data_IF_260164168312
#
_entry.id   IF_260164168312
#
_cell.length_a   1.000
_cell.length_b   1.000
_cell.length_c   1.000
_cell.angle_alpha   90.00
_cell.angle_beta   90.00
_cell.angle_gamma   90.00
#
_symmetry.space_group_name_H-M   'P 1'
#
loop_
_entity.id
_entity.type
_entity.pdbx_description
1 polymer ?
#
# COMPACT_ATOMS: atom_id res chain seq x y z
N UNK A 1 3.61 -24.53 18.64
CA UNK A 1 4.02 -23.91 17.22
C UNK A 1 2.82 -23.24 17.07
N UNK A 2 2.76 -22.17 16.39
CA UNK A 2 1.54 -21.66 15.93
C UNK A 2 1.46 -21.42 14.42
N UNK A 3 0.22 -22.26 13.80
CA UNK A 3 0.45 -22.17 11.99
C UNK A 3 0.13 -20.83 11.79
N UNK A 4 0.55 -20.41 10.78
CA UNK A 4 0.26 -18.95 10.06
C UNK A 4 0.01 -19.35 8.97
N UNK A 5 -1.24 -18.28 8.77
CA UNK A 5 -1.75 -18.26 7.50
C UNK A 5 -1.63 -17.52 6.39
N UNK A 6 -0.88 -17.57 4.97
CA UNK A 6 -0.29 -17.00 4.01
C UNK A 6 -0.88 -15.97 3.73
N UNK A 7 -1.46 -15.75 4.02
CA UNK A 7 -2.00 -14.06 4.02
C UNK A 7 -1.69 -13.03 5.21
N UNK A 8 -1.24 -14.13 6.14
CA UNK A 8 -0.53 -13.19 7.43
C UNK A 8 0.96 -12.81 6.74
N UNK A 9 1.76 -14.14 6.19
CA UNK A 9 3.11 -14.07 6.10
C UNK A 9 2.99 -13.39 5.44
N UNK A 10 2.34 -12.79 4.08
CA UNK A 10 3.03 -12.52 2.88
C UNK A 10 2.21 -11.03 2.67
N UNK A 11 1.75 -10.22 3.89
CA UNK A 11 1.33 -8.63 4.15
C UNK A 11 2.47 -8.13 3.80
N UNK A 12 2.25 -7.34 2.96
CA UNK A 12 3.31 -6.17 2.59
C UNK A 12 3.57 -5.25 3.92
N UNK A 13 5.10 -5.11 4.03
CA UNK A 13 5.41 -4.49 5.24
C UNK A 13 6.21 -2.86 4.91
N UNK A 14 6.11 -2.80 3.37
CA UNK A 14 6.76 -1.68 2.75
C UNK A 14 5.78 -1.26 1.63
N UNK A 15 6.14 -0.33 0.93
CA UNK A 15 5.34 0.17 -0.53
C UNK A 15 6.35 -0.69 -1.77
N UNK A 16 7.55 -0.86 -1.40
CA UNK A 16 8.12 -1.58 -2.34
C UNK A 16 7.56 -3.21 -2.39
N UNK A 17 6.67 -3.90 -1.38
CA UNK A 17 6.44 -5.20 -1.99
C UNK A 17 4.56 -5.51 -2.31
N UNK A 18 4.39 -3.82 -2.57
CA UNK A 18 3.10 -3.92 -3.44
C UNK A 18 3.22 -4.35 -4.21
N UNK A 19 2.57 -5.24 -5.21
CA UNK A 19 2.50 -5.36 -6.54
C UNK A 19 1.09 -5.02 -7.12
N UNK A 20 1.65 -4.27 -8.46
CA UNK A 20 0.19 -4.37 -9.46
C UNK A 20 0.10 -2.60 -9.31
N UNK A 21 0.40 -1.36 -8.11
CA UNK A 21 -0.07 -0.40 -7.91
C UNK A 21 1.07 0.66 -8.07
N UNK A 22 1.87 0.89 -8.88
CA UNK A 22 2.87 1.48 -8.72
C UNK A 22 2.60 2.84 -8.96
N UNK A 23 1.62 3.16 -9.55
CA UNK A 23 1.49 5.01 -9.59
C UNK A 23 0.37 5.18 -8.57
N UNK A 24 -0.19 4.17 -7.66
CA UNK A 24 -0.62 4.88 -6.19
C UNK A 24 0.21 5.04 -5.68
N UNK A 25 1.12 3.65 -5.27
CA UNK A 25 2.19 3.76 -4.70
C UNK A 25 3.14 4.73 -4.49
N UNK A 26 4.05 5.39 -5.80
CA UNK A 26 4.76 6.76 -5.78
C UNK A 26 4.10 7.66 -5.62
N UNK A 27 2.59 7.67 -5.76
CA UNK A 27 2.01 9.06 -5.22
C UNK A 27 1.79 9.19 -3.74
N UNK A 28 1.12 8.21 -2.87
CA UNK A 28 1.78 7.99 -1.30
C UNK A 28 2.71 7.97 -0.61
N UNK A 29 4.16 7.69 -1.60
CA UNK A 29 5.70 8.10 -1.44
C UNK A 29 5.64 9.55 -1.43
N UNK A 30 5.23 9.90 -2.50
CA UNK A 30 5.70 11.39 -2.89
C UNK A 30 5.32 12.29 -1.48
N UNK A 31 3.72 11.97 -1.72
CA UNK A 31 3.30 12.86 -0.14
C UNK A 31 3.84 12.99 0.91
N UNK A 32 4.14 11.79 1.21
CA UNK A 32 5.52 11.43 2.31
C UNK A 32 6.25 12.17 2.44
N UNK A 33 6.95 12.12 1.43
CA UNK A 33 8.25 12.36 1.30
C UNK A 33 8.71 14.25 1.48
N UNK A 34 7.79 15.02 1.16
CA UNK A 34 6.99 16.03 1.07
C UNK A 34 6.40 16.61 1.78
N UNK A 35 5.96 15.89 2.78
CA UNK A 35 5.20 16.30 4.08
C UNK A 35 3.51 17.00 3.49
N UNK A 36 3.53 16.51 2.64
CA UNK A 36 1.76 16.75 1.85
C UNK A 36 0.50 15.72 2.12
N UNK A 37 0.78 15.57 3.14
CA UNK A 37 -0.30 14.34 3.78
C UNK A 37 -1.54 15.02 3.80
N UNK A 38 -2.90 14.27 2.43
CA UNK A 38 -4.06 15.03 2.59
C UNK A 38 -4.87 14.59 3.98
N UNK A 39 -6.06 14.94 4.30
CA UNK A 39 -6.63 14.93 5.18
C UNK A 39 -7.32 13.46 5.47
N UNK A 40 -7.52 13.43 3.79
CA UNK A 40 -8.70 12.04 3.81
C UNK A 40 -8.07 11.45 2.34
N UNK A 41 -7.97 10.63 2.22
CA UNK A 41 -7.79 9.66 1.37
C UNK A 41 -8.90 9.02 0.94
N UNK A 42 -9.36 8.97 -0.22
CA UNK A 42 -10.32 8.03 -1.28
C UNK A 42 -9.36 7.30 -1.99
N UNK A 43 -9.93 5.26 -1.67
CA UNK A 43 -9.07 4.38 -2.60
C UNK A 43 -10.71 3.95 -2.86
N UNK A 44 -10.26 3.91 -4.42
CA UNK A 44 -11.13 2.92 -4.94
C UNK A 44 -10.84 1.51 -5.92
N UNK A 45 -11.27 0.34 -5.25
CA UNK A 45 -10.34 -0.73 -5.89
C UNK A 45 -11.75 -1.42 -6.85
N UNK A 46 -10.66 -2.20 -8.25
CA UNK A 46 -11.43 -1.93 -9.21
C UNK A 46 -11.98 -1.43 -10.14
N UNK A 47 -11.58 -1.66 -11.13
CA UNK A 47 -12.20 -0.84 -12.43
C UNK A 47 -11.60 -1.87 -13.57
N UNK A 48 -12.38 -2.77 -14.44
CA UNK A 48 -13.04 -4.05 -15.00
C UNK A 48 -11.42 -4.25 -15.87
#
# INVERSE_FOLDING_TARGET
MSYQVLARKWRPNSFAEVVGQEHVVKALSNALDSNKIHQAYLFRALEE
#
